data_IF_143691282594
#
_entry.id   IF_143691282594
#
_cell.length_a   1.000
_cell.length_b   1.000
_cell.length_c   1.000
_cell.angle_alpha   90.00
_cell.angle_beta   90.00
_cell.angle_gamma   90.00
#
_symmetry.space_group_name_H-M   'P 1'
#
loop_
_entity.id
_entity.type
_entity.pdbx_description
1 polymer ?
#
# COMPACT_ATOMS: atom_id res chain seq x y z
N UNK A 1 -25.50 -11.84 -2.20
CA UNK A 1 -25.01 -12.80 -1.37
C UNK A 1 -23.34 -11.30 -1.13
N UNK A 2 -23.50 -11.40 0.21
CA UNK A 2 -22.13 -10.26 0.35
C UNK A 2 -20.43 -10.83 -0.16
N UNK A 3 -19.95 -9.70 -0.49
CA UNK A 3 -18.51 -9.84 -0.96
C UNK A 3 -17.47 -10.10 0.11
N UNK A 4 -16.89 -11.21 -0.32
CA UNK A 4 -16.06 -12.14 0.16
C UNK A 4 -14.83 -11.24 0.18
N UNK A 5 -13.85 -10.66 0.95
CA UNK A 5 -12.68 -10.17 0.78
C UNK A 5 -11.58 -11.37 1.51
N UNK A 6 -10.26 -11.21 0.99
CA UNK A 6 -9.48 -12.40 1.02
C UNK A 6 -8.14 -11.10 1.30
N UNK A 7 -7.16 -12.45 2.39
CA UNK A 7 -5.43 -11.61 2.53
C UNK A 7 -5.07 -12.15 1.24
N UNK A 8 -3.99 -10.86 0.79
CA UNK A 8 -3.57 -10.82 -0.13
C UNK A 8 -1.78 -11.03 -0.16
N UNK A 9 -1.18 -12.70 -0.07
CA UNK A 9 -0.14 -12.81 0.47
C UNK A 9 0.78 -13.76 -0.44
N UNK A 10 2.03 -13.44 -0.99
CA UNK A 10 2.88 -13.99 -1.85
C UNK A 10 1.92 -14.06 -3.13
N UNK A 11 1.48 -12.98 -3.94
CA UNK A 11 0.48 -13.34 -5.14
C UNK A 11 -1.19 -13.64 -5.15
N UNK A 12 -1.26 -14.05 -3.78
CA UNK A 12 -2.38 -15.10 -3.83
C UNK A 12 -3.31 -14.53 -2.87
N UNK A 13 -5.02 -14.48 -3.31
CA UNK A 13 -5.82 -14.20 -2.30
C UNK A 13 -5.96 -15.68 -1.53
N UNK A 14 -5.97 -15.38 0.06
CA UNK A 14 -5.91 -16.83 1.05
C UNK A 14 -6.87 -16.01 1.98
N UNK A 15 -7.57 -17.38 2.63
CA UNK A 15 -8.42 -16.80 3.92
C UNK A 15 -7.53 -16.51 5.19
N UNK A 16 -8.38 -16.64 6.38
CA UNK A 16 -7.71 -16.72 7.27
C UNK A 16 -7.62 -17.89 8.14
N UNK A 17 -6.83 -19.06 8.70
CA UNK A 17 -6.65 -20.02 8.82
C UNK A 17 -7.49 -20.25 10.38
N UNK A 18 -8.19 -19.10 10.97
CA UNK A 18 -9.14 -19.20 11.97
C UNK A 18 -10.46 -19.62 11.54
N UNK A 19 -10.69 -19.45 9.83
CA UNK A 19 -12.09 -19.49 8.99
C UNK A 19 -13.44 -18.33 9.49
N UNK A 20 -13.13 -17.66 10.80
CA UNK A 20 -13.51 -16.18 10.98
C UNK A 20 -13.35 -15.35 10.27
N UNK A 21 -14.67 -14.51 10.20
CA UNK A 21 -15.11 -13.15 9.60
C UNK A 21 -15.72 -12.16 10.08
N UNK A 22 -15.76 -10.94 10.19
CA UNK A 22 -15.89 -10.03 10.71
C UNK A 22 -16.53 -9.36 9.40
N UNK A 23 -17.94 -8.45 9.78
CA UNK A 23 -18.76 -7.85 8.80
C UNK A 23 -18.18 -6.45 8.82
N UNK A 24 -18.03 -5.57 7.84
CA UNK A 24 -18.09 -4.10 7.72
C UNK A 24 -19.71 -3.71 7.08
N UNK A 25 -19.99 -2.64 8.29
CA UNK A 25 -21.37 -2.23 7.52
C UNK A 25 -21.09 -0.96 7.70
N UNK A 26 -22.08 -0.39 6.32
CA UNK A 26 -22.23 1.05 6.07
C UNK A 26 -23.04 1.99 7.50
N UNK A 27 -22.02 2.65 8.27
CA UNK A 27 -22.26 3.79 8.81
C UNK A 27 -23.74 4.58 9.07
N UNK A 28 -24.27 4.81 7.56
CA UNK A 28 -25.02 5.99 7.09
C UNK A 28 -26.77 4.95 7.46
N UNK A 29 -25.96 3.44 6.84
CA UNK A 29 -27.22 2.56 6.70
C UNK A 29 -26.95 1.37 7.19
N UNK A 30 -27.23 1.04 8.48
CA UNK A 30 -26.75 -0.16 8.94
C UNK A 30 -26.87 -1.55 8.53
N UNK A 31 -28.00 -1.24 7.95
CA UNK A 31 -28.69 -2.69 7.21
C UNK A 31 -27.58 -3.57 5.92
N UNK A 32 -27.00 -2.34 5.62
CA UNK A 32 -26.28 -2.40 4.31
C UNK A 32 -24.81 -3.17 4.80
N UNK A 33 -24.56 -4.20 4.59
CA UNK A 33 -23.52 -5.35 4.53
C UNK A 33 -22.53 -5.00 3.20
N UNK A 34 -21.76 -4.38 3.48
CA UNK A 34 -20.27 -3.77 2.23
C UNK A 34 -19.87 -5.12 1.92
N UNK A 35 -19.17 -5.66 3.46
CA UNK A 35 -18.54 -6.89 3.32
C UNK A 35 -17.67 -7.35 4.35
N UNK A 36 -17.46 -9.12 3.84
CA UNK A 36 -17.35 -9.70 4.81
C UNK A 36 -15.34 -9.79 4.79
N UNK A 37 -14.65 -9.89 6.28
CA UNK A 37 -13.07 -9.58 5.50
C UNK A 37 -12.81 -10.89 6.60
N UNK A 38 -11.45 -11.07 6.52
CA UNK A 38 -10.79 -12.38 7.53
C UNK A 38 -10.48 -11.71 8.81
N UNK A 39 -10.58 -12.89 9.72
CA UNK A 39 -10.06 -12.36 10.84
C UNK A 39 -8.56 -12.76 10.87
N UNK A 40 -7.31 -12.36 10.74
CA UNK A 40 -6.32 -12.88 10.54
C UNK A 40 -5.90 -12.81 12.09
N UNK A 41 -4.77 -13.84 12.41
CA UNK A 41 -3.98 -13.72 13.28
C UNK A 41 -2.73 -13.91 13.03
N UNK A 42 -1.56 -13.79 14.35
CA UNK A 42 -0.48 -13.91 14.40
C UNK A 42 0.31 -15.29 13.02
N UNK A 43 -0.23 -16.04 12.76
CA UNK A 43 -0.13 -17.04 11.51
C UNK A 43 0.58 -16.39 9.92
N UNK A 44 -0.83 -15.29 9.76
CA UNK A 44 -1.53 -14.47 8.43
C UNK A 44 0.28 -13.63 8.47
N UNK A 45 0.43 -12.96 9.79
CA UNK A 45 1.50 -11.60 9.58
C UNK A 45 3.15 -12.61 9.33
N UNK A 46 2.96 -13.75 9.90
CA UNK A 46 4.37 -14.09 9.84
C UNK A 46 4.45 -14.84 8.36
N UNK A 47 3.20 -15.43 7.46
CA UNK A 47 3.55 -15.78 6.28
C UNK A 47 3.47 -14.28 5.36
N UNK A 48 2.90 -13.19 5.91
CA UNK A 48 2.94 -12.02 4.88
C UNK A 48 4.46 -11.46 4.78
N UNK A 49 4.96 -11.53 6.01
CA UNK A 49 6.64 -10.68 6.92
C UNK A 49 7.38 -12.03 5.52
N UNK A 50 7.31 -13.31 5.78
CA UNK A 50 8.31 -14.55 5.25
C UNK A 50 7.72 -14.09 3.72
N UNK A 51 6.65 -14.01 2.93
CA UNK A 51 6.86 -13.51 1.97
C UNK A 51 7.29 -12.04 1.62
N UNK A 52 6.94 -11.03 1.94
CA UNK A 52 7.97 -9.52 1.63
C UNK A 52 9.10 -9.92 2.09
N UNK A 53 10.08 -10.34 2.65
CA UNK A 53 11.11 -10.89 2.83
C UNK A 53 11.90 -11.80 2.08
N UNK A 54 11.24 -12.61 1.21
CA UNK A 54 11.86 -13.41 -0.01
C UNK A 54 11.13 -12.27 -1.23
N UNK A 55 10.59 -11.74 -1.36
CA UNK A 55 10.19 -10.85 -2.47
C UNK A 55 10.95 -9.63 -2.94
N UNK A 56 11.18 -9.40 -1.31
CA UNK A 56 12.35 -8.05 -1.15
C UNK A 56 14.01 -8.68 -1.45
N UNK A 57 14.04 -9.64 -1.98
CA UNK A 57 15.45 -10.51 -2.43
C UNK A 57 15.80 -9.83 -3.63
N UNK A 58 14.63 -9.98 -4.74
CA UNK A 58 14.46 -9.18 -6.04
C UNK A 58 14.20 -7.88 -6.05
N UNK A 59 13.38 -7.51 -5.48
CA UNK A 59 12.53 -5.91 -5.69
C UNK A 59 14.31 -5.04 -5.23
N UNK A 60 14.44 -5.39 -4.16
CA UNK A 60 15.82 -4.51 -4.33
C UNK A 60 16.78 -4.24 -5.43
N UNK A 61 16.65 -5.41 -5.94
CA UNK A 61 17.71 -5.04 -7.10
C UNK A 61 17.22 -4.29 -8.54
N UNK A 62 15.64 -4.35 -8.38
CA UNK A 62 15.55 -3.15 -9.57
C UNK A 62 15.52 -2.46 -9.63
N UNK A 63 16.07 -1.56 -10.79
CA UNK A 63 16.43 -0.23 -10.57
C UNK A 63 15.52 0.81 -10.21
N UNK A 64 15.68 2.06 -9.33
CA UNK A 64 14.84 3.18 -8.83
C UNK A 64 13.67 3.56 -10.02
N UNK A 65 14.23 3.99 -10.87
CA UNK A 65 13.45 4.33 -11.99
C UNK A 65 12.21 3.36 -12.68
N UNK A 66 13.21 2.06 -12.41
CA UNK A 66 12.16 0.66 -12.85
C UNK A 66 10.81 0.67 -11.95
N UNK A 67 11.10 1.11 -10.76
CA UNK A 67 10.39 0.76 -9.76
C UNK A 67 9.32 1.77 -9.79
N UNK A 68 9.73 3.17 -9.93
CA UNK A 68 9.11 4.15 -10.35
C UNK A 68 7.86 4.23 -11.56
N UNK A 69 8.76 3.80 -12.72
CA UNK A 69 7.41 3.21 -13.97
C UNK A 69 6.35 1.66 -13.10
N UNK A 70 6.52 1.19 -12.85
CA UNK A 70 5.37 0.43 -12.07
C UNK A 70 4.47 1.36 -11.02
N UNK A 71 4.76 1.74 -10.14
CA UNK A 71 3.77 2.06 -9.06
C UNK A 71 3.23 4.31 -10.32
N UNK A 72 3.85 4.41 -11.24
CA UNK A 72 3.01 5.45 -12.32
C UNK A 72 2.27 4.53 -12.92
N UNK A 73 2.10 3.19 -13.49
CA UNK A 73 1.45 2.56 -14.62
C UNK A 73 0.45 2.20 -12.89
N UNK A 74 0.55 1.71 -11.78
CA UNK A 74 -0.55 1.84 -10.50
C UNK A 74 -1.33 2.88 -10.37
N UNK A 75 -0.82 3.82 -10.50
CA UNK A 75 -1.66 5.24 -10.50
C UNK A 75 -2.77 5.63 -11.48
N UNK A 76 -1.91 4.98 -12.76
CA UNK A 76 -2.88 5.15 -14.23
C UNK A 76 -4.40 4.51 -14.06
N UNK A 77 -4.18 3.58 -13.20
CA UNK A 77 -4.95 2.31 -13.17
C UNK A 77 -6.05 3.15 -11.62
N UNK A 78 -4.95 3.87 -11.12
CA UNK A 78 -6.14 4.03 -9.85
C UNK A 78 -6.69 5.68 -10.38
N UNK A 79 -6.85 6.48 -10.94
CA UNK A 79 -6.85 7.70 -12.22
C UNK A 79 -8.33 6.81 -12.70
N UNK A 80 -8.09 5.54 -13.46
CA UNK A 80 -9.64 4.93 -14.31
C UNK A 80 -10.83 4.20 -12.91
N UNK A 81 -10.02 4.27 -12.00
CA UNK A 81 -10.98 3.28 -10.31
C UNK A 81 -11.49 4.19 -9.64
N UNK A 82 -11.09 5.67 -9.73
CA UNK A 82 -11.44 6.48 -8.64
C UNK A 82 -12.74 6.90 -8.14
N UNK A 83 -13.94 6.59 -8.94
CA UNK A 83 -15.30 6.58 -8.50
C UNK A 83 -15.75 5.63 -7.92
N UNK A 84 -15.03 4.29 -8.12
CA UNK A 84 -15.04 2.91 -7.96
C UNK A 84 -15.07 2.88 -6.06
N UNK A 85 -13.45 3.25 -6.07
CA UNK A 85 -13.10 3.59 -4.70
C UNK A 85 -13.66 4.66 -3.82
N UNK A 86 -14.06 6.00 -4.23
CA UNK A 86 -14.11 6.83 -3.17
C UNK A 86 -15.78 6.48 -3.09
N UNK A 87 -16.43 5.80 -4.07
CA UNK A 87 -17.89 5.40 -3.98
C UNK A 87 -17.80 4.00 -2.23
N UNK A 88 -17.12 3.41 -2.35
CA UNK A 88 -16.58 2.59 -1.40
C UNK A 88 -16.67 3.14 -0.56
N UNK A 89 -15.44 3.78 -0.78
CA UNK A 89 -14.77 4.61 0.93
C UNK A 89 -16.32 5.37 1.57
N UNK A 90 -16.92 5.93 0.87
CA UNK A 90 -18.26 6.44 1.45
C UNK A 90 -18.93 4.93 2.10
N UNK A 91 -19.47 4.10 1.39
CA UNK A 91 -19.93 3.42 2.15
C UNK A 91 -19.42 2.31 3.04
N UNK A 92 -17.93 2.71 3.33
CA UNK A 92 -17.08 1.87 4.52
C UNK A 92 -17.11 2.61 5.33
N UNK A 93 -16.90 4.04 5.98
CA UNK A 93 -16.64 4.80 6.71
C UNK A 93 -17.51 6.04 7.04
N UNK A 94 -18.57 6.34 5.73
CA UNK A 94 -19.94 7.65 6.28
C UNK A 94 -19.34 8.66 5.86
N UNK A 95 -18.12 9.02 5.07
CA UNK A 95 -17.29 10.37 4.66
C UNK A 95 -18.20 10.51 3.19
N UNK A 96 -18.92 11.90 2.96
CA UNK A 96 -19.05 12.28 2.25
C UNK A 96 -18.42 12.19 0.59
N UNK A 97 -19.14 12.00 -0.28
CA UNK A 97 -18.78 11.66 -1.41
C UNK A 97 -17.42 12.59 -2.08
N UNK A 98 -17.42 13.73 -2.25
CA UNK A 98 -16.94 14.60 -2.24
C UNK A 98 -15.45 14.64 -1.58
N UNK A 99 -15.56 14.30 0.21
CA UNK A 99 -14.08 14.02 0.41
C UNK A 99 -13.68 12.79 0.10
N UNK A 100 -14.64 11.87 -0.39
CA UNK A 100 -13.83 10.29 -1.07
C UNK A 100 -13.27 10.37 -2.01
N UNK A 101 -13.88 11.57 -2.42
CA UNK A 101 -13.17 11.80 -4.35
C UNK A 101 -11.98 12.40 -3.66
N UNK A 102 -11.79 12.79 -3.20
CA UNK A 102 -10.62 13.98 -2.75
C UNK A 102 -9.30 13.21 -2.03
N UNK A 103 -9.89 12.26 -1.64
CA UNK A 103 -8.53 11.28 -0.80
C UNK A 103 -7.81 9.94 -1.54
N UNK A 104 -9.12 10.31 -2.41
CA UNK A 104 -8.71 9.07 -3.41
C UNK A 104 -7.65 9.88 -4.66
N UNK A 105 -7.97 10.47 -4.84
CA UNK A 105 -6.89 11.87 -5.58
C UNK A 105 -5.76 12.28 -4.91
N UNK A 106 -5.77 12.55 -3.86
CA UNK A 106 -4.70 12.42 -3.00
C UNK A 106 -3.50 11.37 -2.48
N UNK A 107 -3.99 10.28 -3.21
CA UNK A 107 -3.81 8.67 -3.21
C UNK A 107 -3.33 8.83 -4.24
N UNK A 108 -3.78 8.84 -5.91
CA UNK A 108 -3.61 9.13 -7.00
C UNK A 108 -1.93 10.11 -7.28
N UNK A 109 -2.04 11.21 -6.94
CA UNK A 109 -1.07 12.22 -7.07
C UNK A 109 0.07 11.26 -5.62
N UNK A 110 0.34 10.76 -4.94
CA UNK A 110 1.39 9.93 -4.55
C UNK A 110 2.17 9.30 -4.82
N UNK A 111 1.27 8.58 -6.04
CA UNK A 111 1.34 7.70 -7.00
C UNK A 111 2.43 8.23 -7.89
N UNK A 112 2.18 9.38 -8.14
CA UNK A 112 2.75 9.79 -9.11
C UNK A 112 4.11 10.79 -8.71
N UNK A 113 3.93 10.97 -7.41
CA UNK A 113 4.98 11.77 -6.86
C UNK A 113 6.17 10.51 -6.10
N UNK A 114 5.38 9.12 -5.93
CA UNK A 114 6.62 8.53 -5.99
C UNK A 114 7.58 7.83 -7.10
N UNK A 115 6.54 8.03 -8.02
CA UNK A 115 7.35 7.49 -9.64
C UNK A 115 8.19 8.59 -10.04
N UNK A 116 8.20 9.82 -9.97
CA UNK A 116 9.20 10.69 -9.99
C UNK A 116 10.38 10.78 -8.92
N UNK A 117 10.19 10.53 -7.75
CA UNK A 117 11.11 9.95 -6.90
C UNK A 117 12.00 8.91 -7.19
N UNK A 118 11.40 7.58 -7.63
CA UNK A 118 12.33 6.64 -8.14
C UNK A 118 13.97 7.39 -8.94
N UNK A 119 13.52 8.63 -9.32
CA UNK A 119 14.73 9.16 -9.93
C UNK A 119 15.64 10.32 -9.68
N UNK A 120 15.48 10.37 -8.48
CA UNK A 120 15.78 11.45 -7.28
C UNK A 120 16.27 10.81 -6.19
N UNK A 121 16.32 9.86 -5.96
CA UNK A 121 17.53 9.15 -4.96
C UNK A 121 18.92 9.56 -4.97
N UNK A 122 18.98 11.04 -4.49
CA UNK A 122 20.24 11.54 -4.41
C UNK A 122 21.21 10.84 -3.57
N UNK A 123 22.61 11.12 -3.50
CA UNK A 123 23.58 10.38 -3.17
C UNK A 123 24.15 11.99 -2.50
N UNK A 124 25.16 11.52 -1.49
CA UNK A 124 26.17 12.74 -1.80
C UNK A 124 27.80 12.12 -1.86
N UNK A 125 28.41 12.64 -2.13
CA UNK A 125 29.86 12.75 -2.54
C UNK A 125 30.92 13.86 -2.06
N UNK A 126 32.11 13.46 -1.76
CA UNK A 126 32.83 14.35 -1.06
C UNK A 126 34.18 13.88 -0.65
N UNK A 127 35.14 14.73 -1.29
CA UNK A 127 36.56 14.57 -1.01
C UNK A 127 36.98 14.11 -0.22
N UNK A 128 38.19 13.07 -0.25
CA UNK A 128 38.69 12.18 1.01
C UNK A 128 39.79 13.04 1.11
N UNK A 129 40.74 12.81 2.50
CA UNK A 129 41.61 13.51 3.25
C UNK A 129 42.96 12.65 2.55
N UNK A 130 42.84 11.24 1.50
CA UNK A 130 43.63 10.04 1.59
C UNK A 130 43.68 10.74 0.48
N UNK A 131 44.81 10.43 -0.47
CA UNK A 131 45.16 10.41 -2.28
C UNK A 131 44.68 9.25 -2.80
N UNK A 132 43.92 9.43 -3.70
CA UNK A 132 43.37 8.32 -4.59
C UNK A 132 42.45 7.89 -4.11
N UNK A 133 41.39 8.88 -2.75
CA UNK A 133 39.85 7.86 -2.56
C UNK A 133 39.21 8.93 -2.63
N UNK A 134 37.80 8.99 -2.94
CA UNK A 134 36.63 9.08 -2.90
C UNK A 134 35.72 8.68 -1.99
N UNK A 135 35.07 9.79 -1.05
CA UNK A 135 33.79 9.32 -0.32
C UNK A 135 32.46 9.30 -0.94
N UNK A 136 31.91 8.53 -0.77
CA UNK A 136 30.58 8.50 -1.17
C UNK A 136 29.28 7.95 -0.19
N UNK A 137 28.12 8.28 -0.52
CA UNK A 137 27.19 7.97 0.54
C UNK A 137 26.35 6.98 -0.55
N UNK A 138 25.70 5.64 -0.34
CA UNK A 138 24.20 4.99 -1.20
C UNK A 138 23.17 5.15 -0.13
N UNK A 139 22.14 5.41 -0.89
CA UNK A 139 20.75 4.75 -0.28
C UNK A 139 20.54 3.50 -0.47
N UNK A 140 20.35 2.47 0.46
CA UNK A 140 19.76 1.09 0.73
C UNK A 140 19.19 0.92 1.11
N UNK A 141 18.41 0.23 0.49
CA UNK A 141 16.74 -0.35 1.23
C UNK A 141 17.39 -1.64 2.48
N UNK A 142 15.70 -0.57 3.61
CA UNK A 142 16.13 -1.49 4.75
C UNK A 142 15.54 -2.92 5.23
N UNK A 143 14.42 -3.20 3.98
CA UNK A 143 13.83 -4.52 4.14
C UNK A 143 12.97 -4.69 4.24
N UNK A 144 12.09 -4.62 4.95
CA UNK A 144 10.63 -5.25 5.54
C UNK A 144 10.39 -3.76 6.12
N UNK A 145 8.89 -3.05 5.87
CA UNK A 145 8.49 -1.93 5.91
C UNK A 145 6.99 -2.62 6.65
N UNK A 146 6.98 -2.75 7.77
CA UNK A 146 5.79 -2.87 8.43
C UNK A 146 4.81 -1.53 8.62
N UNK A 147 3.38 -1.35 8.17
CA UNK A 147 2.42 -0.51 7.49
C UNK A 147 1.31 -0.55 8.79
N UNK A 148 1.02 0.20 9.16
CA UNK A 148 -0.61 0.17 10.08
C UNK A 148 -1.38 1.39 9.84
N UNK A 149 -1.88 1.39 9.69
CA UNK A 149 -2.63 2.93 9.18
C UNK A 149 -4.29 3.05 9.99
N UNK A 150 -4.82 4.26 10.13
CA UNK A 150 -6.16 4.14 10.55
C UNK A 150 -7.31 4.79 9.57
N UNK A 151 -8.38 4.57 10.07
CA UNK A 151 -9.04 4.66 8.72
C UNK A 151 -9.84 6.07 8.54
N UNK A 152 -9.59 7.28 8.65
CA UNK A 152 -9.82 8.16 8.35
C UNK A 152 -9.45 8.65 6.98
N UNK A 153 -7.82 8.49 6.43
CA UNK A 153 -7.96 8.67 5.01
C UNK A 153 -7.23 7.28 4.34
N UNK A 154 -8.71 6.36 4.07
CA UNK A 154 -8.41 5.00 4.08
C UNK A 154 -7.25 4.54 2.59
N UNK A 155 -7.58 5.88 1.65
CA UNK A 155 -6.46 5.31 0.86
C UNK A 155 -5.48 6.74 0.68
N UNK A 156 -5.10 7.56 0.95
CA UNK A 156 -4.32 8.59 1.18
C UNK A 156 -3.30 7.86 2.07
N UNK A 157 -3.20 7.66 3.34
CA UNK A 157 -2.53 7.38 3.86
C UNK A 157 -1.69 5.87 3.94
N UNK A 158 -2.58 4.81 3.36
CA UNK A 158 -1.50 3.90 3.07
C UNK A 158 -0.80 4.20 1.84
N UNK A 159 -0.92 5.13 1.01
CA UNK A 159 -0.21 5.50 -0.34
C UNK A 159 0.87 5.94 0.07
N UNK A 160 1.18 7.57 1.23
CA UNK A 160 2.23 8.19 1.49
C UNK A 160 2.82 7.12 2.52
N UNK A 161 2.63 5.96 2.79
CA UNK A 161 3.73 5.22 3.81
C UNK A 161 3.87 4.48 2.40
N UNK A 162 3.34 3.31 1.63
CA UNK A 162 3.72 2.35 1.03
C UNK A 162 4.62 2.51 -0.22
N UNK A 163 4.64 3.88 -0.89
CA UNK A 163 4.96 3.78 -2.09
C UNK A 163 5.94 5.18 -1.79
N UNK A 164 6.44 5.49 -0.83
CA UNK A 164 8.08 5.99 -0.71
C UNK A 164 8.63 4.61 0.16
N UNK A 165 8.17 3.57 0.85
CA UNK A 165 9.07 2.06 0.93
C UNK A 165 9.34 1.86 -0.43
N UNK A 166 7.98 1.55 -1.49
CA UNK A 166 8.02 0.20 -3.11
C UNK A 166 9.19 1.05 -3.65
N UNK A 167 9.22 2.36 -3.65
CA UNK A 167 10.59 3.10 -4.57
C UNK A 167 11.42 3.12 -4.26
N UNK A 168 11.79 3.09 -2.92
CA UNK A 168 13.25 2.85 -2.31
C UNK A 168 13.76 1.68 -2.30
N UNK A 169 12.61 0.19 -2.78
CA UNK A 169 13.28 -0.84 -2.67
C UNK A 169 13.10 -1.64 -1.35
N UNK A 170 12.11 -0.98 -0.70
CA UNK A 170 11.93 -1.96 0.10
C UNK A 170 10.50 -2.75 -0.12
N UNK A 171 10.33 -3.82 0.69
CA UNK A 171 9.00 -4.63 0.44
C UNK A 171 7.62 -4.23 1.49
N UNK A 172 6.97 -4.14 1.52
CA UNK A 172 5.68 -4.09 2.70
C UNK A 172 4.87 -4.84 3.24
N UNK A 173 4.76 -5.41 4.55
CA UNK A 173 3.06 -5.92 5.04
C UNK A 173 2.20 -4.97 5.71
N UNK A 174 1.49 -4.92 5.21
CA UNK A 174 0.65 -4.01 5.20
C UNK A 174 -0.83 -4.87 6.09
N UNK A 175 -1.29 -3.73 7.71
CA UNK A 175 -2.03 -3.81 8.18
C UNK A 175 -3.22 -2.86 7.86
N UNK A 176 -3.96 -2.47 7.65
CA UNK A 176 -5.36 -1.45 7.29
C UNK A 176 -6.15 -1.86 8.75
N UNK A 177 -7.20 -0.60 9.07
CA UNK A 177 -8.01 -0.42 9.70
C UNK A 177 -8.82 -1.63 9.75
N UNK A 178 -9.65 -1.87 10.32
CA UNK A 178 -10.90 -3.07 10.26
C UNK A 178 -12.22 -2.52 9.34
N UNK A 179 -12.42 -1.40 9.46
CA UNK A 179 -13.77 -0.15 9.16
C UNK A 179 -13.52 0.04 7.89
N UNK A 180 -12.15 -0.38 7.07
CA UNK A 180 -12.19 0.60 5.84
C UNK A 180 -11.05 -0.26 4.87
N UNK A 181 -11.20 -1.40 4.91
CA UNK A 181 -10.64 -2.31 4.36
C UNK A 181 -10.78 -2.78 2.40
N UNK A 182 -12.21 -2.57 2.27
CA UNK A 182 -12.54 -2.57 0.87
C UNK A 182 -11.74 -1.65 0.16
N UNK A 183 -11.57 -0.36 -0.09
CA UNK A 183 -11.05 0.67 -0.20
C UNK A 183 -9.64 0.46 -0.55
N UNK A 184 -8.98 0.46 0.69
CA UNK A 184 -7.72 -0.23 0.87
C UNK A 184 -6.78 -1.31 -0.02
N UNK A 185 -7.87 -2.33 -0.01
CA UNK A 185 -7.66 -3.32 -0.90
C UNK A 185 -7.56 -3.35 -1.86
N UNK A 186 -8.48 -2.13 -2.93
CA UNK A 186 -8.51 -1.89 -4.74
C UNK A 186 -6.68 -1.19 -4.63
N UNK A 187 -6.48 -0.96 -3.91
CA UNK A 187 -4.63 -0.77 -4.42
C UNK A 187 -4.05 -1.59 -4.25
N UNK A 188 -4.12 -2.11 -3.51
CA UNK A 188 -3.15 -3.29 -3.68
C UNK A 188 -3.44 -4.47 -5.22
N UNK A 189 -4.55 -4.20 -5.76
CA UNK A 189 -5.32 -5.02 -7.06
C UNK A 189 -5.04 -4.01 -8.13
N UNK A 190 -4.17 -2.80 -7.96
CA UNK A 190 -3.76 -1.75 -9.31
C UNK A 190 -2.48 -2.02 -9.13
#
# INVERSE_FOLDING_TARGET
MAKEYLNYIAGEWVPADSGEWFENRNPAHWDELVGLFPKSGTAEVDRAVAAAKEAWKTWRLVPAPERGAILKTAGDIMVERKEEIATLMTREMGKVLTETRGDTQEGIDTFYYAAVEGRRLFSHTAPSEMRNKMNMSFRIPIGVAGLITPWNFPMAIPCWKSLPALVCGNTVVFKQDFTTRGSSLIMLLS
#
